data_IF_381742296390
#
_entry.id   IF_381742296390
#
_cell.length_a   1.000
_cell.length_b   1.000
_cell.length_c   1.000
_cell.angle_alpha   90.00
_cell.angle_beta   90.00
_cell.angle_gamma   90.00
#
_symmetry.space_group_name_H-M   'P 1'
#
loop_
_entity.id
_entity.type
_entity.pdbx_description
1 polymer ?
#
# COMPACT_ATOMS: atom_id res chain seq x y z
N UNK A 1 7.45 -12.63 -6.67
CA UNK A 1 6.67 -11.45 -6.22
C UNK A 1 5.32 -11.94 -6.95
N UNK A 2 4.26 -12.29 -6.01
CA UNK A 2 3.04 -12.51 -6.03
C UNK A 2 1.57 -11.60 -6.25
N UNK A 3 1.05 -10.69 -6.31
CA UNK A 3 -0.07 -10.22 -5.78
C UNK A 3 -1.13 -10.98 -5.13
N UNK A 4 -1.45 -10.18 -4.04
CA UNK A 4 -1.80 -11.11 -2.62
C UNK A 4 -3.32 -10.15 -2.21
N UNK A 5 -3.33 -8.88 -2.63
CA UNK A 5 -4.17 -7.76 -2.26
C UNK A 5 -4.19 -6.62 -3.28
N UNK A 6 -5.21 -6.26 -3.71
CA UNK A 6 -5.67 -4.86 -4.03
C UNK A 6 -6.50 -4.38 -3.59
N UNK A 7 -6.86 -3.06 -2.79
CA UNK A 7 -7.68 -2.33 -2.61
C UNK A 7 -7.28 -1.01 -3.07
N UNK A 8 -8.55 -0.29 -3.55
CA UNK A 8 -8.95 1.48 -3.80
C UNK A 8 -9.60 2.11 -2.42
N UNK A 9 -9.08 3.20 -2.59
CA UNK A 9 -9.65 4.23 -1.58
C UNK A 9 -10.09 5.71 -2.62
N UNK A 10 -11.08 6.03 -2.18
CA UNK A 10 -11.18 7.47 -3.04
C UNK A 10 -9.99 9.01 -2.28
N UNK A 11 -9.70 9.80 -3.55
CA UNK A 11 -9.08 11.04 -3.50
C UNK A 11 -9.30 11.48 -1.98
N UNK A 12 -10.07 11.44 -1.74
CA UNK A 12 -10.80 12.50 -0.34
C UNK A 12 -9.46 12.23 0.34
N UNK A 13 -8.96 11.11 1.00
CA UNK A 13 -7.81 10.72 1.70
C UNK A 13 -6.31 11.47 1.26
N UNK A 14 -5.84 12.11 2.01
CA UNK A 14 -4.27 12.20 1.90
C UNK A 14 -3.77 10.50 1.98
N UNK A 15 -2.32 10.87 1.18
CA UNK A 15 -1.30 9.47 1.14
C UNK A 15 -0.97 8.47 2.59
N UNK A 16 -0.78 9.68 3.56
CA UNK A 16 -0.72 8.92 5.11
C UNK A 16 -1.84 8.24 5.14
N UNK A 17 -2.92 8.86 5.18
CA UNK A 17 -4.37 8.00 5.72
C UNK A 17 -5.02 7.01 4.49
N UNK A 18 -4.07 6.78 3.42
CA UNK A 18 -4.70 5.59 3.04
C UNK A 18 -3.00 4.45 3.20
N UNK A 19 -1.57 4.77 3.28
CA UNK A 19 -0.73 3.99 3.94
C UNK A 19 -1.41 3.28 5.20
N UNK A 20 -1.46 4.32 6.12
CA UNK A 20 -2.28 3.74 7.36
C UNK A 20 -3.40 2.59 7.44
N UNK A 21 -4.55 2.67 6.08
CA UNK A 21 -5.75 2.07 6.13
C UNK A 21 -5.34 0.82 5.49
N UNK A 22 -4.30 0.87 4.27
CA UNK A 22 -4.06 -0.82 3.63
C UNK A 22 -3.55 -1.45 4.25
N UNK A 23 -2.24 -0.97 5.55
CA UNK A 23 -1.81 -1.99 6.52
C UNK A 23 -2.94 -2.74 7.47
N UNK A 24 -3.89 -1.38 7.89
CA UNK A 24 -4.87 -2.03 9.12
C UNK A 24 -5.74 -2.72 8.32
N UNK A 25 -6.26 -2.92 6.87
CA UNK A 25 -7.08 -3.68 6.11
C UNK A 25 -6.77 -5.29 6.16
N UNK A 26 -6.09 -6.18 6.70
CA UNK A 26 -5.69 -7.36 6.67
C UNK A 26 -4.69 -7.59 7.81
N UNK A 27 -5.11 -7.37 9.26
CA UNK A 27 -4.69 -7.93 10.19
C UNK A 27 -4.16 -9.11 10.62
N UNK A 28 -5.27 -10.15 10.30
CA UNK A 28 -5.13 -12.04 10.33
C UNK A 28 -4.35 -12.72 9.19
N UNK A 29 -3.87 -12.01 7.91
CA UNK A 29 -3.16 -12.53 6.97
C UNK A 29 -1.56 -12.33 7.52
N UNK A 30 -1.09 -10.86 7.98
CA UNK A 30 -0.08 -10.30 7.95
C UNK A 30 0.28 -9.92 9.22
N UNK A 31 -0.71 -9.86 10.05
CA UNK A 31 -0.34 -9.35 11.24
C UNK A 31 0.16 -7.75 11.60
N UNK A 32 1.27 -7.60 12.18
CA UNK A 32 1.83 -6.22 12.29
C UNK A 32 3.13 -6.09 11.52
N UNK A 33 3.63 -4.96 11.39
CA UNK A 33 4.37 -4.59 10.47
C UNK A 33 5.87 -5.08 11.89
N UNK A 34 6.82 -5.15 11.11
CA UNK A 34 8.08 -5.67 12.23
C UNK A 34 9.43 -4.53 11.59
N UNK A 35 9.43 -4.47 10.27
CA UNK A 35 10.29 -4.12 9.41
C UNK A 35 9.81 -3.13 8.61
N UNK A 36 10.49 -1.88 7.83
CA UNK A 36 9.69 -1.35 6.98
C UNK A 36 10.79 -0.36 6.09
N UNK A 37 10.92 -0.90 4.88
CA UNK A 37 12.02 -0.17 4.08
C UNK A 37 11.04 0.44 3.02
N UNK A 38 11.46 1.77 3.46
CA UNK A 38 10.95 2.40 2.14
C UNK A 38 11.08 3.10 0.82
N UNK A 39 11.47 2.29 0.08
CA UNK A 39 11.64 2.25 -1.51
C UNK A 39 11.48 3.57 -2.04
N UNK A 40 10.44 4.42 -1.73
CA UNK A 40 9.43 5.29 -2.38
C UNK A 40 8.83 6.47 -1.36
N UNK A 41 8.75 7.09 -0.62
CA UNK A 41 7.88 7.94 -0.39
C UNK A 41 7.45 9.93 -1.01
N UNK A 42 6.58 9.66 -2.07
CA UNK A 42 6.68 10.76 -2.71
C UNK A 42 5.01 11.58 -2.22
N UNK A 43 4.97 12.60 -1.89
CA UNK A 43 3.77 12.95 -1.11
C UNK A 43 3.12 13.97 -2.37
N UNK A 44 3.83 14.75 -2.95
CA UNK A 44 3.93 15.94 -4.33
C UNK A 44 3.04 14.38 -5.44
N UNK A 45 3.73 13.69 -6.12
CA UNK A 45 2.85 12.57 -6.66
C UNK A 45 2.30 11.75 -6.54
N UNK A 46 1.87 11.50 -5.16
CA UNK A 46 1.15 10.78 -4.31
C UNK A 46 1.51 9.41 -4.86
N UNK A 47 2.98 8.93 -4.58
CA UNK A 47 3.06 7.83 -4.79
C UNK A 47 4.28 6.95 -3.34
N UNK A 48 3.86 6.04 -2.80
CA UNK A 48 4.57 4.71 -1.97
C UNK A 48 4.68 3.48 -2.31
N UNK A 49 6.28 3.63 -2.00
CA UNK A 49 6.52 2.04 -2.05
C UNK A 49 7.46 1.73 -1.17
N UNK A 50 7.29 0.57 -0.45
CA UNK A 50 8.09 -0.38 0.60
C UNK A 50 8.53 -1.76 0.67
N UNK A 51 9.43 -2.49 0.97
CA UNK A 51 9.36 -3.83 1.57
C UNK A 51 8.98 -3.50 3.01
N UNK A 52 8.19 -5.13 3.47
CA UNK A 52 7.61 -4.81 4.50
C UNK A 52 8.28 -6.01 4.94
N UNK A 53 8.97 -6.16 6.63
CA UNK A 53 8.71 -7.48 7.10
C UNK A 53 7.64 -7.81 7.97
N UNK A 54 6.55 -8.85 7.97
CA UNK A 54 5.15 -8.63 8.83
C UNK A 54 5.72 -9.81 10.18
N UNK A 55 4.78 -9.51 11.01
CA UNK A 55 5.11 -10.37 12.10
C UNK A 55 5.13 -11.91 12.03
N UNK A 56 4.53 -12.22 11.14
CA UNK A 56 4.07 -14.04 10.84
C UNK A 56 5.05 -14.40 9.50
N UNK A 57 6.53 -13.55 9.87
CA UNK A 57 7.55 -13.81 8.61
C UNK A 57 7.27 -13.60 7.17
N UNK A 58 5.98 -12.75 6.82
CA UNK A 58 5.35 -12.56 5.33
C UNK A 58 6.19 -11.42 5.04
N UNK A 59 7.25 -11.40 4.37
CA UNK A 59 7.75 -10.32 3.09
C UNK A 59 6.91 -9.43 2.03
N UNK A 60 6.64 -8.39 2.03
CA UNK A 60 5.96 -7.58 1.76
C UNK A 60 6.27 -6.90 0.83
N UNK A 61 5.99 -6.44 -0.26
CA UNK A 61 6.26 -5.23 -1.41
C UNK A 61 4.61 -4.61 -1.20
N UNK A 62 4.78 -3.40 -0.65
CA UNK A 62 3.69 -2.49 -0.77
C UNK A 62 3.54 -1.16 -2.02
N UNK A 63 2.50 -0.99 -2.88
CA UNK A 63 2.80 -0.19 -3.62
C UNK A 63 1.58 0.52 -3.93
N UNK A 64 1.41 1.81 -3.80
CA UNK A 64 0.20 3.07 -3.64
C UNK A 64 0.08 4.52 -4.32
N UNK A 65 -0.67 4.33 -5.37
CA UNK A 65 -0.17 5.14 -6.54
C UNK A 65 -1.89 5.78 -6.50
N UNK A 66 -2.00 7.06 -7.15
CA UNK A 66 -3.06 7.40 -7.79
C UNK A 66 -2.79 6.79 -9.33
N UNK A 67 -4.51 6.67 -9.29
CA UNK A 67 -5.06 6.47 -10.61
C UNK A 67 -5.91 7.34 -11.38
N UNK A 68 -5.68 8.19 -12.46
CA UNK A 68 -6.56 8.84 -13.48
C UNK A 68 -6.26 8.09 -14.19
N UNK A 69 -8.06 8.03 -14.49
CA UNK A 69 -8.78 7.33 -15.61
C UNK A 69 -9.11 7.86 -16.34
N UNK A 70 -9.30 9.77 -16.50
CA UNK A 70 -9.86 10.58 -16.82
C UNK A 70 -11.25 10.91 -16.37
N UNK A 71 -11.78 10.26 -15.91
CA UNK A 71 -13.13 10.64 -14.92
C UNK A 71 -13.09 11.66 -13.85
N UNK A 72 -13.56 12.78 -13.22
CA UNK A 72 -13.33 13.65 -12.34
C UNK A 72 -12.80 12.87 -10.79
N UNK A 73 -12.96 12.04 -10.56
CA UNK A 73 -12.68 11.12 -8.89
C UNK A 73 -11.46 10.23 -9.19
N UNK A 74 -9.97 10.92 -9.01
CA UNK A 74 -8.85 10.17 -8.61
C UNK A 74 -8.81 9.08 -7.86
N UNK A 75 -8.26 7.92 -7.93
CA UNK A 75 -8.71 7.03 -7.23
C UNK A 75 -7.24 6.08 -6.31
N UNK A 76 -6.96 6.10 -5.44
CA UNK A 76 -5.40 5.32 -4.66
C UNK A 76 -5.75 4.13 -4.94
N UNK A 77 -4.50 3.61 -5.81
CA UNK A 77 -4.20 1.86 -5.64
C UNK A 77 -3.61 1.86 -5.36
N UNK A 78 -3.88 0.38 -4.05
CA UNK A 78 -3.02 -0.11 -3.45
C UNK A 78 -2.57 -1.31 -3.30
N UNK A 79 -1.83 -1.98 -3.72
CA UNK A 79 -1.02 -3.58 -4.08
C UNK A 79 -0.21 -3.56 -3.26
N UNK A 80 -0.51 -5.11 -2.46
CA UNK A 80 0.28 -5.63 -1.80
C UNK A 80 0.82 -7.11 -2.24
N UNK A 81 2.21 -7.69 -2.80
CA UNK A 81 2.97 -8.27 -3.24
C UNK A 81 3.43 -9.12 -2.35
N UNK A 82 2.92 -10.34 -2.48
CA UNK A 82 4.32 -11.28 -1.59
C UNK A 82 6.10 -11.40 -2.08
N UNK A 83 6.87 -10.64 -1.72
CA UNK A 83 7.84 -10.72 -2.08
C UNK A 83 9.12 -12.59 -3.11
N UNK A 84 8.31 -13.46 -2.17
CA UNK A 84 8.55 -15.27 -1.93
C UNK A 84 9.79 -15.55 -1.19
#
# INVERSE_FOLDING_TARGET
>A
MELIHKRTYADRYDLEAVIERFYDSFPEEWGAIVDNEIERNDYIDGVYESIDEMENDLELKVEIYRYDDGEEDETWICEAYKVS
#
